data_IF_986000703752
#
_entry.id   IF_986000703752
#
_cell.length_a   1.000
_cell.length_b   1.000
_cell.length_c   1.000
_cell.angle_alpha   90.00
_cell.angle_beta   90.00
_cell.angle_gamma   90.00
#
_symmetry.space_group_name_H-M   'P 1'
#
loop_
_entity.id
_entity.type
_entity.pdbx_description
1 polymer ?
#
# COMPACT_ATOMS: atom_id res chain seq x y z
N UNK A 1 3.47 7.53 22.37
CA UNK A 1 3.44 7.84 20.63
C UNK A 1 3.27 6.16 19.97
N UNK A 2 4.21 5.62 20.08
CA UNK A 2 4.45 4.22 19.44
C UNK A 2 3.19 3.06 19.90
N UNK A 3 2.54 2.58 21.43
CA UNK A 3 1.70 2.13 21.34
C UNK A 3 0.53 2.77 21.26
N UNK A 4 -0.09 3.99 20.54
CA UNK A 4 -0.82 4.82 20.41
C UNK A 4 -1.35 4.85 18.67
N UNK A 5 0.04 4.74 17.94
CA UNK A 5 0.24 4.07 16.33
C UNK A 5 -0.45 2.60 15.98
N UNK A 6 0.21 1.45 17.30
CA UNK A 6 -0.71 0.46 16.58
C UNK A 6 -1.78 0.24 17.62
N UNK A 7 -2.48 0.69 18.71
CA UNK A 7 -3.62 0.87 19.11
C UNK A 7 -4.75 1.27 18.37
N UNK A 8 -4.11 2.77 17.50
CA UNK A 8 -5.25 2.92 16.26
C UNK A 8 -5.26 2.16 15.32
N UNK A 9 -4.38 1.11 14.93
CA UNK A 9 -4.72 -0.11 13.91
C UNK A 9 -5.58 -1.18 14.40
N UNK A 10 -5.09 -1.38 15.58
CA UNK A 10 -5.84 -2.56 16.21
C UNK A 10 -7.09 -1.87 16.42
N UNK A 11 -7.54 -1.11 16.82
CA UNK A 11 -8.95 -0.47 17.47
C UNK A 11 -9.57 -0.66 15.55
N UNK A 12 -9.33 -0.26 14.36
CA UNK A 12 -9.64 -0.31 13.04
C UNK A 12 -9.98 -1.88 12.67
N UNK A 13 -9.54 -2.74 12.98
CA UNK A 13 -9.56 -3.86 12.76
C UNK A 13 -10.14 -4.86 13.54
N UNK A 14 -10.39 -4.49 14.56
CA UNK A 14 -11.06 -5.18 15.43
C UNK A 14 -12.29 -5.90 15.45
N UNK A 15 -12.56 -7.38 15.77
CA UNK A 15 -13.57 -7.42 15.64
C UNK A 15 -14.82 -6.96 16.80
N UNK A 16 -16.13 -7.01 15.93
CA UNK A 16 -17.25 -6.13 16.80
C UNK A 16 -18.00 -7.63 17.91
N UNK A 17 -17.78 -6.73 19.21
CA UNK A 17 -18.19 -7.90 20.49
C UNK A 17 -19.66 -7.65 20.38
N UNK A 18 -20.03 -8.49 20.49
CA UNK A 18 -21.63 -9.11 20.65
C UNK A 18 -22.11 -9.16 21.47
N UNK A 19 -21.57 -9.70 22.95
CA UNK A 19 -21.74 -10.22 24.37
C UNK A 19 -20.88 -10.96 24.51
N UNK A 20 -21.09 -11.28 26.31
CA UNK A 20 -20.60 -12.12 26.55
C UNK A 20 -20.80 -13.71 26.14
N UNK A 21 -20.21 -15.01 25.90
CA UNK A 21 -21.03 -15.95 25.18
C UNK A 21 -21.12 -16.15 23.81
N UNK A 22 -20.88 -14.89 23.15
CA UNK A 22 -21.18 -14.79 22.03
C UNK A 22 -20.26 -15.01 20.83
N UNK A 23 -19.64 -15.44 20.09
CA UNK A 23 -19.04 -15.23 19.15
C UNK A 23 -18.70 -14.08 18.73
N UNK A 24 -17.54 -12.80 18.31
CA UNK A 24 -17.61 -11.95 18.21
C UNK A 24 -17.48 -12.18 16.81
N UNK A 25 -18.31 -10.43 16.00
CA UNK A 25 -17.98 -10.96 14.57
C UNK A 25 -16.94 -10.21 13.75
N UNK A 26 -16.54 -10.97 12.76
CA UNK A 26 -15.18 -10.74 12.35
C UNK A 26 -15.32 -10.18 10.68
N UNK A 27 -16.27 -10.10 9.95
CA UNK A 27 -16.45 -9.51 9.01
C UNK A 27 -16.37 -7.66 8.56
N UNK A 28 -15.70 -7.25 9.63
CA UNK A 28 -15.30 -6.10 9.49
C UNK A 28 -14.36 -5.47 10.05
N UNK A 29 -13.95 -4.72 8.62
CA UNK A 29 -12.27 -3.71 8.97
C UNK A 29 -13.05 -2.73 8.94
N UNK A 30 -12.25 -1.69 9.31
CA UNK A 30 -12.38 0.26 9.06
C UNK A 30 -11.45 0.01 8.46
N UNK A 31 -10.33 -0.21 7.69
CA UNK A 31 -9.09 0.28 7.28
C UNK A 31 -7.96 -0.45 6.25
N UNK A 32 -8.83 -1.72 6.07
CA UNK A 32 -8.57 -3.30 4.99
C UNK A 32 -9.49 -3.94 3.91
N UNK A 33 -9.52 -4.10 3.01
CA UNK A 33 -10.29 -4.86 2.18
C UNK A 33 -11.48 -3.60 1.90
N UNK A 34 -11.10 -2.86 1.83
CA UNK A 34 -12.17 -1.68 0.62
C UNK A 34 -11.21 -0.41 0.71
N UNK A 35 -12.02 0.47 -0.37
CA UNK A 35 -11.56 2.21 -0.65
C UNK A 35 -10.80 2.71 0.05
N UNK A 36 -11.26 2.67 1.36
CA UNK A 36 -10.63 3.58 2.58
C UNK A 36 -9.08 2.70 3.18
N UNK A 37 -8.69 2.22 2.20
CA UNK A 37 -7.13 0.95 2.53
C UNK A 37 -6.25 2.30 2.93
N UNK A 38 -6.33 2.80 1.35
CA UNK A 38 -4.93 3.66 1.00
C UNK A 38 -5.39 4.96 1.89
N UNK A 39 -6.41 5.26 1.88
CA UNK A 39 -6.48 6.41 2.57
C UNK A 39 -6.52 6.75 4.17
N UNK A 40 -6.51 5.68 4.76
CA UNK A 40 -6.48 5.20 5.91
C UNK A 40 -5.16 5.15 6.38
N UNK A 41 -4.07 4.69 5.57
CA UNK A 41 -2.83 4.30 5.94
C UNK A 41 -2.12 5.40 5.65
N UNK A 42 -2.59 6.18 4.93
CA UNK A 42 -2.00 7.75 4.48
C UNK A 42 -2.25 8.43 5.31
N UNK A 43 -2.85 8.47 6.05
CA UNK A 43 -3.46 9.42 7.27
C UNK A 43 -2.61 8.96 8.84
N UNK A 44 -2.85 7.55 9.28
CA UNK A 44 -1.89 7.20 10.24
C UNK A 44 -0.22 7.53 10.00
N UNK A 45 0.42 7.26 8.54
CA UNK A 45 1.65 7.92 8.54
C UNK A 45 1.95 8.79 8.51
N UNK A 46 1.41 9.94 8.30
CA UNK A 46 1.04 11.24 8.83
C UNK A 46 0.83 12.04 10.07
N UNK A 47 0.01 11.00 11.10
CA UNK A 47 -0.05 11.42 12.04
C UNK A 47 0.94 10.73 12.84
N UNK A 48 1.87 9.88 12.57
CA UNK A 48 3.16 9.40 12.99
C UNK A 48 4.22 9.90 12.79
N UNK A 49 4.49 10.55 11.41
CA UNK A 49 5.70 11.77 11.49
C UNK A 49 5.51 12.69 11.74
N UNK A 50 4.55 13.32 12.08
CA UNK A 50 4.00 14.78 12.56
C UNK A 50 4.65 14.63 14.69
N UNK A 51 3.98 13.01 14.99
CA UNK A 51 4.56 12.97 16.32
C UNK A 51 5.76 12.85 16.48
N UNK A 52 6.35 12.13 15.51
CA UNK A 52 7.91 12.22 15.42
C UNK A 52 8.59 13.49 15.40
N UNK A 53 8.16 14.37 14.57
CA UNK A 53 8.85 15.83 14.52
C UNK A 53 8.41 16.41 15.27
N UNK A 54 7.38 16.03 16.48
CA UNK A 54 6.97 17.51 17.75
C UNK A 54 8.22 16.53 18.64
N UNK A 55 8.07 15.26 18.46
CA UNK A 55 9.19 14.39 19.73
C UNK A 55 10.48 14.83 19.59
N UNK A 56 10.98 14.44 18.07
CA UNK A 56 12.41 15.35 17.85
C UNK A 56 13.01 16.57 17.65
N UNK A 57 11.95 17.08 17.72
CA UNK A 57 12.12 18.76 17.58
C UNK A 57 12.54 19.30 16.50
N UNK A 58 12.10 18.00 15.12
CA UNK A 58 12.83 18.53 13.63
C UNK A 58 11.47 18.74 13.01
N UNK A 59 10.95 19.71 12.80
CA UNK A 59 9.83 20.06 11.22
C UNK A 59 10.63 18.75 10.06
N UNK A 60 11.66 18.77 9.87
CA UNK A 60 12.50 17.99 8.65
C UNK A 60 12.07 16.77 8.41
N UNK A 61 11.99 16.51 9.43
CA UNK A 61 12.10 14.44 10.25
C UNK A 61 10.65 14.20 8.88
N UNK A 62 11.15 12.91 8.48
CA UNK A 62 10.51 12.33 7.48
C UNK A 62 10.65 10.91 7.41
N UNK A 63 9.36 10.31 7.15
CA UNK A 63 9.62 8.49 7.56
C UNK A 63 9.74 8.07 5.59
N UNK A 64 10.77 7.50 6.06
CA UNK A 64 11.75 7.08 5.01
C UNK A 64 10.85 5.82 4.23
N UNK A 65 10.95 5.09 3.31
CA UNK A 65 9.80 3.92 2.53
C UNK A 65 11.14 2.84 2.44
N UNK A 66 10.43 1.53 2.29
CA UNK A 66 11.16 -0.10 1.51
C UNK A 66 10.46 0.08 0.66
N UNK A 67 11.59 -0.02 -0.70
CA UNK A 67 11.15 -0.76 -1.31
C UNK A 67 10.66 -2.04 -1.16
N UNK A 68 10.07 -2.64 -0.89
CA UNK A 68 10.02 -4.18 -1.28
C UNK A 68 9.72 -4.62 -2.47
N UNK A 69 9.68 -4.08 -3.53
CA UNK A 69 9.34 -4.58 -4.72
C UNK A 69 10.77 -5.38 -5.06
N UNK A 70 11.08 -5.92 -4.72
CA UNK A 70 12.34 -6.29 -5.48
C UNK A 70 13.20 -8.01 -5.67
N UNK A 71 11.77 -8.84 -5.85
CA UNK A 71 12.38 -10.22 -5.94
C UNK A 71 12.83 -10.97 -5.20
N UNK A 72 13.53 -10.62 -4.25
CA UNK A 72 14.46 -11.10 -3.11
C UNK A 72 13.80 -11.72 -2.54
N UNK A 73 14.38 -13.13 -2.12
CA UNK A 73 13.93 -14.11 -1.11
C UNK A 73 14.91 -13.77 0.22
N UNK A 74 15.22 -12.46 0.91
CA UNK A 74 15.62 -11.78 1.80
C UNK A 74 15.70 -10.76 1.89
N UNK A 75 15.51 -10.15 3.60
CA UNK A 75 14.87 -8.66 3.71
C UNK A 75 16.20 -8.03 3.73
N UNK A 76 16.23 -7.34 2.93
CA UNK A 76 17.37 -5.98 2.65
C UNK A 76 17.93 -5.04 3.66
N UNK A 77 16.72 -4.93 4.35
CA UNK A 77 16.89 -3.65 5.62
C UNK A 77 16.70 -4.69 7.06
N UNK A 78 17.06 -5.66 7.03
CA UNK A 78 16.82 -6.27 8.19
C UNK A 78 18.37 -6.94 9.12
N UNK A 79 18.57 -5.90 8.87
CA UNK A 79 20.20 -5.27 9.11
C UNK A 79 20.25 -5.10 10.80
N UNK A 80 21.11 -5.24 11.58
CA UNK A 80 21.65 -4.88 12.76
C UNK A 80 21.54 -3.12 13.02
N UNK A 81 22.20 -2.70 12.02
CA UNK A 81 22.28 -0.66 11.78
C UNK A 81 20.83 -0.12 11.43
N UNK A 82 19.67 -0.73 10.60
CA UNK A 82 18.60 -0.81 10.47
C UNK A 82 17.81 -1.28 11.57
N UNK A 83 16.54 -2.53 10.95
CA UNK A 83 15.54 -3.26 11.19
C UNK A 83 15.95 -4.40 12.19
N UNK A 84 17.32 -4.27 12.43
CA UNK A 84 17.61 -5.90 13.08
C UNK A 84 17.96 -6.76 12.26
N UNK A 85 18.81 -7.61 12.41
CA UNK A 85 18.63 -8.98 12.10
C UNK A 85 18.30 -9.76 12.30
N UNK A 86 18.13 -11.39 12.11
CA UNK A 86 17.55 -12.69 12.88
C UNK A 86 18.98 -12.74 13.74
N UNK A 87 18.47 -13.35 14.92
CA UNK A 87 19.03 -13.84 16.11
C UNK A 87 19.72 -14.75 15.75
N UNK A 88 21.19 -14.88 16.11
CA UNK A 88 22.08 -16.73 16.16
C UNK A 88 20.94 -17.39 17.82
N UNK A 89 20.20 -17.06 18.17
CA UNK A 89 20.27 -18.34 19.15
C UNK A 89 18.72 -18.64 18.65
N UNK A 90 18.07 -17.95 18.23
CA UNK A 90 16.54 -18.30 18.11
C UNK A 90 15.97 -17.28 16.57
N UNK A 91 15.89 -18.67 15.44
CA UNK A 91 15.49 -18.07 13.84
C UNK A 91 14.30 -17.00 14.08
N UNK A 92 12.99 -17.28 14.79
CA UNK A 92 12.02 -16.37 14.85
C UNK A 92 12.36 -14.77 16.10
N UNK A 93 13.56 -14.74 16.39
CA UNK A 93 13.56 -13.40 17.29
C UNK A 93 14.99 -12.67 16.14
N UNK A 94 14.88 -11.57 16.76
CA UNK A 94 15.69 -10.44 16.32
C UNK A 94 17.10 -10.19 16.85
N UNK A 95 18.09 -10.20 16.23
CA UNK A 95 19.08 -10.02 17.00
C UNK A 95 19.39 -8.89 17.83
N UNK A 96 19.96 -9.64 19.32
CA UNK A 96 20.30 -9.01 20.80
C UNK A 96 20.73 -7.43 20.66
N UNK A 97 21.74 -7.59 19.50
CA UNK A 97 22.18 -6.29 18.90
C UNK A 97 21.24 -4.99 18.30
N UNK A 98 20.38 -5.55 18.15
CA UNK A 98 19.55 -4.13 17.41
C UNK A 98 18.12 -3.74 18.63
N UNK A 99 18.29 -2.42 18.87
CA UNK A 99 16.99 -2.07 19.62
C UNK A 99 16.01 -2.69 19.65
N UNK A 100 15.43 -2.92 18.54
CA UNK A 100 13.85 -3.87 18.45
C UNK A 100 14.15 -5.24 19.20
N UNK A 101 15.44 -5.87 19.45
CA UNK A 101 15.09 -6.90 20.65
C UNK A 101 14.66 -6.85 21.58
N UNK A 102 14.71 -5.77 22.60
CA UNK A 102 14.14 -5.08 23.46
C UNK A 102 12.71 -4.91 23.33
N UNK A 103 12.29 -4.58 21.70
CA UNK A 103 11.13 -3.79 22.32
C UNK A 103 9.29 -5.23 22.36
N UNK A 104 8.84 -4.60 23.52
CA UNK A 104 7.36 -5.74 23.94
C UNK A 104 6.22 -5.40 22.80
N UNK A 105 5.52 -6.25 22.32
CA UNK A 105 4.42 -6.30 21.41
C UNK A 105 2.93 -6.10 22.47
N UNK A 106 2.26 -4.85 21.85
CA UNK A 106 0.93 -4.35 22.94
C UNK A 106 -0.05 -5.19 21.79
N UNK A 107 -1.30 -5.08 22.64
CA UNK A 107 -3.24 -6.21 21.97
C UNK A 107 -2.83 -7.84 21.58
N UNK A 108 -1.95 -8.17 22.31
CA UNK A 108 -1.61 -9.53 22.40
C UNK A 108 -2.55 -9.98 22.51
N UNK A 109 -3.74 -10.52 23.81
CA UNK A 109 -4.47 -10.77 24.23
C UNK A 109 -5.60 -11.41 23.55
N UNK A 110 -5.84 -11.29 22.35
CA UNK A 110 -7.45 -11.24 21.64
C UNK A 110 -8.49 -11.77 22.32
N UNK A 111 -8.16 -13.29 22.59
CA UNK A 111 -9.34 -13.71 23.66
C UNK A 111 -9.89 -13.02 24.61
N UNK A 112 -9.25 -12.39 25.39
CA UNK A 112 -9.54 -11.81 26.49
C UNK A 112 -10.57 -10.44 25.78
N UNK A 113 -10.34 -10.06 24.67
CA UNK A 113 -10.69 -8.90 23.95
C UNK A 113 -12.03 -9.26 23.32
N UNK A 114 -12.12 -10.87 22.78
CA UNK A 114 -12.90 -11.27 22.09
C UNK A 114 -14.21 -11.35 22.85
N UNK A 115 -13.81 -12.28 23.90
CA UNK A 115 -14.62 -13.23 24.87
C UNK A 115 -15.16 -11.71 26.23
N UNK A 116 -14.38 -11.18 26.65
CA UNK A 116 -15.00 -10.09 27.89
C UNK A 116 -15.47 -8.85 27.02
N UNK A 117 -15.07 -8.88 26.14
CA UNK A 117 -15.42 -7.37 25.40
C UNK A 117 -14.67 -6.23 25.85
N UNK A 118 -12.86 -6.40 26.37
CA UNK A 118 -12.47 -5.63 26.91
C UNK A 118 -11.80 -4.62 25.26
N UNK A 119 -11.04 -3.97 25.10
CA UNK A 119 -9.86 -3.40 24.63
C UNK A 119 -8.83 -3.78 24.55
N UNK A 120 -8.32 -3.22 23.72
CA UNK A 120 -6.60 -3.45 23.84
C UNK A 120 -5.61 -2.61 24.87
N UNK A 121 -4.83 -2.93 26.03
CA UNK A 121 -4.37 -1.55 26.87
C UNK A 121 -2.70 -1.70 26.49
N UNK A 122 -2.40 -0.55 27.13
CA UNK A 122 -1.06 -0.39 27.33
C UNK A 122 0.02 -1.34 27.87
N UNK A 123 -0.49 -2.69 28.15
CA UNK A 123 0.40 -3.68 28.86
C UNK A 123 1.22 -4.52 27.96
N UNK A 124 2.11 -4.10 27.95
CA UNK A 124 3.48 -4.71 26.64
C UNK A 124 3.77 -6.51 27.02
N UNK A 125 2.60 -7.44 25.70
CA UNK A 125 2.98 -8.80 25.96
C UNK A 125 4.26 -8.74 25.40
N UNK A 126 4.54 -10.28 24.56
CA UNK A 126 5.48 -11.02 24.13
C UNK A 126 6.83 -10.13 23.33
N UNK A 127 7.64 -10.53 23.19
CA UNK A 127 8.71 -10.14 22.18
C UNK A 127 8.65 -10.27 20.79
N UNK A 128 8.83 -9.40 19.98
CA UNK A 128 8.83 -9.39 18.30
C UNK A 128 9.65 -10.80 18.09
N UNK A 129 8.66 -10.51 17.11
CA UNK A 129 8.90 -12.31 16.44
C UNK A 129 9.08 -12.19 14.83
N UNK A 130 9.85 -12.30 14.39
CA UNK A 130 9.97 -12.02 12.39
C UNK A 130 10.93 -13.35 12.32
N UNK A 131 10.30 -13.75 10.85
CA UNK A 131 11.51 -14.95 10.39
C UNK A 131 11.20 -14.66 9.07
N UNK A 132 12.14 -13.62 8.31
CA UNK A 132 11.72 -13.06 6.93
C UNK A 132 11.70 -14.83 5.81
N UNK A 133 10.74 -14.79 4.70
CA UNK A 133 10.90 -15.95 4.03
C UNK A 133 10.40 -17.39 5.06
N UNK A 134 10.23 -17.32 6.07
CA UNK A 134 10.09 -18.67 6.77
C UNK A 134 9.11 -19.30 6.60
N UNK A 135 8.24 -18.94 5.87
CA UNK A 135 6.74 -19.61 5.97
C UNK A 135 6.77 -21.27 5.31
N UNK A 136 7.27 -22.03 4.92
CA UNK A 136 7.65 -23.56 4.78
C UNK A 136 6.16 -24.04 4.26
N UNK A 137 4.84 -23.34 4.46
CA UNK A 137 3.86 -24.23 4.76
C UNK A 137 3.16 -23.36 3.26
N UNK A 138 3.58 -21.90 3.20
CA UNK A 138 3.20 -21.64 2.04
C UNK A 138 4.41 -20.67 0.92
N UNK A 139 4.71 -21.43 0.33
CA UNK A 139 6.23 -21.36 -0.44
C UNK A 139 5.60 -20.19 -1.30
N UNK A 140 4.79 -19.69 -1.49
CA UNK A 140 4.36 -18.32 -2.61
C UNK A 140 4.52 -17.09 -1.36
N UNK A 141 4.28 -17.36 -0.52
CA UNK A 141 4.49 -16.08 0.45
C UNK A 141 6.15 -15.76 1.05
N UNK A 142 7.41 -16.86 0.22
CA UNK A 142 8.71 -16.81 0.76
C UNK A 142 9.27 -15.69 -0.43
N UNK A 143 8.80 -15.33 -1.25
CA UNK A 143 9.52 -14.23 -2.19
C UNK A 143 8.81 -13.17 -2.32
N UNK A 144 9.30 -11.70 -1.97
CA UNK A 144 8.68 -10.83 -2.08
C UNK A 144 8.40 -10.29 -3.90
N UNK A 145 7.32 -9.63 -3.95
CA UNK A 145 7.13 -9.07 -5.31
C UNK A 145 7.88 -8.60 -5.94
N UNK A 146 7.98 -8.71 -7.11
CA UNK A 146 8.83 -8.30 -8.14
C UNK A 146 8.56 -6.69 -8.79
N UNK A 147 9.80 -6.38 -9.44
CA UNK A 147 9.32 -4.46 -10.04
C UNK A 147 8.25 -4.65 -10.68
N UNK A 148 8.20 -5.78 -11.84
CA UNK A 148 7.62 -5.50 -12.80
C UNK A 148 5.99 -5.89 -11.89
N UNK A 149 5.61 -6.21 -10.77
CA UNK A 149 4.39 -6.09 -9.94
C UNK A 149 3.76 -4.85 -10.19
N UNK A 150 4.76 -3.89 -9.65
CA UNK A 150 4.53 -2.40 -9.31
C UNK A 150 4.25 -1.83 -10.75
N UNK A 151 4.67 -2.04 -11.90
CA UNK A 151 4.46 -1.46 -13.07
C UNK A 151 3.44 -1.41 -13.38
N UNK A 152 2.72 -3.24 -13.44
CA UNK A 152 1.48 -4.19 -13.79
C UNK A 152 0.30 -2.88 -12.90
N UNK A 153 0.74 -2.96 -11.59
CA UNK A 153 -0.63 -2.29 -11.03
C UNK A 153 -0.86 -0.88 -11.24
N UNK A 154 0.23 0.10 -11.92
CA UNK A 154 0.66 1.48 -12.32
C UNK A 154 -0.52 1.61 -13.07
N UNK A 155 -0.96 0.24 -13.88
CA UNK A 155 -1.52 0.24 -15.25
C UNK A 155 -2.93 0.20 -15.42
N UNK A 156 -3.16 -0.26 -13.89
CA UNK A 156 -5.22 -0.20 -13.41
C UNK A 156 -5.56 0.89 -13.41
N UNK A 157 -6.46 1.33 -13.98
CA UNK A 157 -6.73 2.86 -14.54
C UNK A 157 -8.02 2.64 -13.72
N UNK A 158 -8.33 2.35 -12.89
CA UNK A 158 -9.65 2.70 -11.96
C UNK A 158 -9.21 2.29 -10.47
N UNK A 159 -9.73 3.24 -9.51
CA UNK A 159 -9.17 3.39 -7.66
C UNK A 159 -9.82 2.23 -7.20
N UNK A 160 -10.95 1.99 -7.92
CA UNK A 160 -11.41 0.79 -7.21
C UNK A 160 -12.79 0.28 -8.05
N UNK A 161 -13.67 -0.86 -8.11
CA UNK A 161 -14.60 -1.39 -8.82
C UNK A 161 -15.33 -2.34 -7.73
N UNK A 162 -16.79 -2.09 -8.13
CA UNK A 162 -17.79 -3.09 -7.14
C UNK A 162 -17.50 -4.22 -7.25
N UNK A 163 -17.74 -4.81 -6.30
CA UNK A 163 -18.31 -4.76 -5.01
C UNK A 163 -17.41 -3.91 -3.57
N UNK A 164 -16.02 -3.31 -4.10
CA UNK A 164 -15.95 -2.46 -3.36
C UNK A 164 -15.29 -3.20 -2.11
N UNK A 165 -14.74 -4.51 -2.47
CA UNK A 165 -14.22 -5.04 -1.37
C UNK A 165 -12.79 -6.08 -1.55
N UNK A 166 -12.59 -7.16 -0.86
CA UNK A 166 -11.38 -7.71 -1.40
C UNK A 166 -11.37 -8.38 -2.77
N UNK A 167 -12.40 -9.05 -3.44
CA UNK A 167 -12.63 -9.89 -4.37
C UNK A 167 -12.84 -8.90 -5.39
N UNK A 168 -12.62 -7.25 -5.49
CA UNK A 168 -13.18 -6.14 -6.80
C UNK A 168 -11.91 -6.92 -7.52
N UNK A 169 -11.95 -6.86 -8.80
CA UNK A 169 -11.10 -7.66 -10.26
C UNK A 169 -11.22 -5.91 -10.78
N UNK A 170 -9.99 -5.58 -11.57
CA UNK A 170 -9.94 -4.65 -12.13
C UNK A 170 -10.21 -3.12 -11.18
N UNK A 171 -9.23 -3.24 -10.02
CA UNK A 171 -9.56 -2.26 -9.01
C UNK A 171 -8.10 -2.29 -8.32
N UNK A 172 -7.95 -0.83 -9.07
CA UNK A 172 -6.10 -0.40 -8.53
C UNK A 172 -5.78 -0.77 -6.86
N UNK A 173 -6.85 -0.24 -5.94
CA UNK A 173 -6.98 -0.61 -4.42
C UNK A 173 -6.76 -1.83 -3.90
N UNK A 174 -7.41 -2.73 -4.98
CA UNK A 174 -7.81 -4.18 -4.53
C UNK A 174 -6.12 -4.46 -4.85
N UNK A 175 -5.73 -4.63 -6.20
CA UNK A 175 -4.77 -4.82 -6.55
C UNK A 175 -2.91 -4.51 -5.56
N UNK A 176 -3.05 -3.26 -5.45
CA UNK A 176 -2.06 -2.61 -4.56
C UNK A 176 -2.30 -3.12 -3.16
N UNK A 177 -3.03 -3.36 -2.70
CA UNK A 177 -3.35 -3.79 -1.24
C UNK A 177 -2.62 -5.64 -1.43
N UNK A 178 -3.14 -6.23 -2.14
CA UNK A 178 -2.76 -7.52 -2.94
C UNK A 178 -3.19 -8.69 -2.35
N UNK A 179 -4.70 -8.11 -2.58
CA UNK A 179 -5.73 -9.27 -2.85
C UNK A 179 -6.07 -9.56 -4.22
N UNK A 180 -5.34 -9.05 -5.53
CA UNK A 180 -5.58 -9.53 -7.28
C UNK A 180 -4.31 -9.71 -7.17
N UNK A 181 -4.18 -10.24 -8.52
CA UNK A 181 -2.59 -10.25 -9.20
C UNK A 181 -2.01 -9.05 -9.57
N UNK A 182 -1.18 -8.87 -9.68
CA UNK A 182 -0.77 -7.32 -10.00
C UNK A 182 -1.39 -7.01 -11.82
N UNK A 183 -1.86 -7.63 -12.56
CA UNK A 183 -3.10 -7.12 -13.64
C UNK A 183 -4.15 -6.54 -13.44
N UNK A 184 -4.77 -6.70 -12.11
CA UNK A 184 -5.83 -6.61 -11.88
C UNK A 184 -6.99 -7.60 -11.50
N UNK A 185 -6.58 -8.84 -11.64
CA UNK A 185 -7.58 -9.89 -11.78
C UNK A 185 -7.29 -10.45 -10.81
N UNK A 186 -8.49 -10.60 -9.93
CA UNK A 186 -8.89 -11.13 -8.56
C UNK A 186 -8.64 -12.81 -8.63
N UNK A 187 -7.89 -13.44 -7.66
CA UNK A 187 -7.36 -14.79 -7.38
C UNK A 187 -7.78 -14.79 -5.46
N UNK A 188 -8.96 -15.67 -5.05
CA UNK A 188 -8.46 -15.90 -4.24
C UNK A 188 -7.37 -16.33 -3.44
N UNK A 189 -6.66 -17.22 -4.20
CA UNK A 189 -5.68 -17.98 -3.61
C UNK A 189 -3.67 -16.68 -3.55
N UNK A 190 -4.12 -15.67 -4.29
CA UNK A 190 -3.09 -14.83 -4.60
C UNK A 190 -2.91 -13.69 -3.67
N UNK A 191 -1.78 -13.55 -3.30
CA UNK A 191 -1.24 -12.65 -2.34
C UNK A 191 -0.45 -12.21 -3.11
N UNK A 192 -0.04 -10.65 -3.86
CA UNK A 192 1.10 -10.12 -3.68
C UNK A 192 0.93 -8.54 -3.10
N UNK A 193 2.31 -7.35 -4.01
CA UNK A 193 2.41 -6.31 -3.48
C UNK A 193 2.22 -6.57 -1.75
N UNK A 194 1.28 -5.63 -1.56
CA UNK A 194 1.58 -5.14 0.53
C UNK A 194 0.89 -6.71 1.34
N UNK A 195 -0.02 -7.06 0.58
CA UNK A 195 0.06 -8.25 1.61
C UNK A 195 1.08 -9.80 1.10
N UNK A 196 1.60 -9.86 -0.05
CA UNK A 196 2.48 -10.48 0.30
C UNK A 196 3.75 -9.95 1.06
N UNK A 197 4.31 -8.98 1.17
CA UNK A 197 5.46 -7.95 1.79
C UNK A 197 5.26 -8.35 3.62
N UNK A 198 3.47 -8.39 3.82
CA UNK A 198 3.60 -8.44 5.26
C UNK A 198 3.75 -10.43 5.59
N UNK A 199 3.39 -11.10 4.65
CA UNK A 199 3.07 -12.28 4.70
C UNK A 199 4.59 -13.11 4.47
N UNK A 200 5.48 -12.26 4.03
CA UNK A 200 6.50 -12.42 3.64
C UNK A 200 8.03 -12.51 4.86
N UNK A 201 7.33 -11.80 6.41
CA UNK A 201 8.29 -11.89 7.40
C UNK A 201 7.68 -13.13 8.33
N UNK A 202 6.73 -13.05 7.83
CA UNK A 202 6.24 -14.29 8.92
C UNK A 202 6.51 -14.16 10.00
N UNK A 203 5.78 -13.29 10.24
CA UNK A 203 5.90 -11.99 11.99
C UNK A 203 4.67 -13.17 12.79
N UNK A 204 4.84 -13.17 14.37
CA UNK A 204 3.62 -14.02 15.28
C UNK A 204 2.46 -13.27 15.09
N UNK A 205 1.63 -13.51 14.34
CA UNK A 205 0.47 -13.11 14.14
C UNK A 205 0.06 -13.01 12.46
N UNK A 206 0.04 -13.89 11.43
CA UNK A 206 -0.85 -13.41 10.10
C UNK A 206 -2.08 -12.99 10.52
N UNK A 207 -2.19 -12.40 10.98
CA UNK A 207 -3.61 -11.67 11.41
C UNK A 207 -3.56 -9.64 11.37
N UNK A 208 -4.16 -9.28 10.67
CA UNK A 208 -4.15 -8.13 10.47
C UNK A 208 -4.61 -7.22 11.89
N UNK A 209 -4.33 -7.41 12.82
CA UNK A 209 -4.32 -6.67 14.29
C UNK A 209 -3.40 -6.36 14.70
N UNK A 210 -2.35 -7.86 14.64
CA UNK A 210 -1.08 -7.48 15.41
C UNK A 210 0.10 -6.71 14.67
N UNK A 211 -0.37 -6.33 13.04
CA UNK A 211 0.67 -6.18 11.99
C UNK A 211 1.29 -4.96 12.35
N UNK A 212 1.32 -3.61 12.94
CA UNK A 212 2.10 -2.50 13.40
C UNK A 212 2.93 -2.79 14.29
N UNK A 213 3.23 -4.03 14.42
CA UNK A 213 4.32 -4.15 15.98
C UNK A 213 5.43 -3.84 15.80
N UNK A 214 6.24 -3.90 14.57
CA UNK A 214 7.35 -3.19 13.86
C UNK A 214 7.06 -1.83 13.67
N UNK A 215 7.04 -0.98 14.10
CA UNK A 215 6.69 -0.20 13.30
C UNK A 215 7.14 0.86 12.51
N UNK A 216 9.05 0.43 12.60
CA UNK A 216 9.34 1.27 11.78
C UNK A 216 9.47 0.32 10.32
N UNK A 217 9.26 -0.97 10.38
CA UNK A 217 9.17 -1.81 9.42
C UNK A 217 7.79 -1.39 9.16
N UNK A 218 6.71 -1.71 9.64
CA UNK A 218 5.31 -1.66 9.13
C UNK A 218 5.47 0.36 8.30
N UNK A 219 6.33 1.08 9.18
CA UNK A 219 5.97 2.59 8.18
C UNK A 219 6.62 2.75 7.18
N UNK A 220 7.52 1.68 6.80
CA UNK A 220 9.14 1.81 5.39
C UNK A 220 7.77 1.34 4.78
N UNK A 221 7.25 -0.17 5.09
CA UNK A 221 6.19 -1.07 3.62
C UNK A 221 5.16 0.07 3.82
N UNK A 222 4.42 0.79 4.57
CA UNK A 222 3.01 1.61 4.23
C UNK A 222 3.66 2.79 3.35
N UNK A 223 4.49 3.45 3.63
CA UNK A 223 5.25 4.57 3.15
C UNK A 223 5.52 4.07 1.24
N UNK A 224 5.81 2.73 1.39
CA UNK A 224 5.83 2.45 0.04
C UNK A 224 4.67 2.21 -0.76
N UNK A 225 3.92 1.59 -0.32
CA UNK A 225 2.65 1.20 -0.70
C UNK A 225 2.04 3.05 -0.71
N UNK A 226 2.08 4.26 -0.40
CA UNK A 226 1.41 4.76 -0.45
C UNK A 226 2.41 5.99 -1.34
N UNK A 227 3.87 5.96 -1.75
CA UNK A 227 4.08 6.03 -3.11
C UNK A 227 3.56 5.94 -4.26
N UNK A 228 3.29 4.27 -4.52
CA UNK A 228 2.77 3.92 -5.54
C UNK A 228 1.33 4.55 -5.33
N UNK A 229 0.56 5.09 -4.57
CA UNK A 229 -0.58 6.13 -4.64
C UNK A 229 -0.26 7.21 -4.54
N UNK A 230 0.28 7.85 -3.97
CA UNK A 230 1.10 9.16 -4.68
C UNK A 230 0.95 9.67 -6.41
N UNK A 231 1.68 8.88 -6.86
CA UNK A 231 1.88 8.21 -8.56
C UNK A 231 0.55 8.10 -9.00
N UNK A 232 -0.09 7.41 -8.98
CA UNK A 232 -1.65 7.07 -9.04
C UNK A 232 -2.81 8.73 -9.22
N UNK A 233 -2.74 9.13 -7.58
CA UNK A 233 -3.37 10.42 -7.38
C UNK A 233 -2.55 11.08 -8.23
N UNK A 234 -1.35 11.92 -8.88
CA UNK A 234 -0.72 12.83 -9.61
C UNK A 234 -1.16 12.65 -10.98
N UNK A 235 -0.79 11.52 -11.94
CA UNK A 235 -0.85 11.03 -13.39
C UNK A 235 -2.09 11.16 -13.41
N UNK A 236 -2.85 10.43 -12.52
CA UNK A 236 -4.87 10.33 -12.71
C UNK A 236 -5.76 11.57 -12.70
N UNK A 237 -5.64 12.19 -12.09
CA UNK A 237 -6.01 13.41 -11.01
C UNK A 237 -7.26 13.13 -10.82
N UNK A 238 -8.51 14.03 -10.25
CA UNK A 238 -9.71 13.97 -10.00
C UNK A 238 -10.89 13.58 -10.51
N UNK A 239 -10.42 12.57 -12.03
CA UNK A 239 -11.15 11.86 -12.41
C UNK A 239 -11.67 10.56 -11.47
N UNK A 240 -10.23 10.18 -10.83
CA UNK A 240 -10.57 8.82 -10.13
C UNK A 240 -11.23 9.04 -8.85
N UNK A 241 -11.29 10.14 -8.11
CA UNK A 241 -12.25 10.09 -7.23
C UNK A 241 -13.90 9.72 -7.34
N UNK A 242 -14.22 9.62 -8.53
CA UNK A 242 -15.66 9.32 -8.95
C UNK A 242 -15.89 7.51 -8.70
N UNK A 243 -14.35 6.99 -8.64
CA UNK A 243 -14.42 5.41 -8.72
C UNK A 243 -14.66 5.03 -7.03
N UNK A 244 -14.44 6.44 -6.09
CA UNK A 244 -14.55 6.24 -4.33
C UNK A 244 -15.74 6.25 -4.36
N UNK A 245 -16.41 4.99 -3.80
CA UNK A 245 -18.34 5.34 -3.38
C UNK A 245 -18.67 6.36 -2.96
N UNK A 246 -19.81 6.86 -2.47
CA UNK A 246 -20.37 7.60 -1.72
C UNK A 246 -21.20 6.89 -0.56
N UNK A 247 -21.79 5.81 -1.22
CA UNK A 247 -22.90 5.37 0.02
C UNK A 247 -22.40 3.92 -0.69
N UNK A 248 -22.25 3.00 0.37
CA UNK A 248 -22.01 1.80 0.54
C UNK A 248 -22.30 0.70 1.36
N UNK A 249 -22.30 -1.02 1.33
CA UNK A 249 -22.67 -1.83 1.99
C UNK A 249 -21.17 -1.98 3.59
N UNK A 250 -20.60 -1.93 3.05
CA UNK A 250 -19.16 -1.59 3.54
C UNK A 250 -19.13 -0.73 4.69
N UNK A 251 -19.30 -1.01 5.97
CA UNK A 251 -19.24 0.09 6.59
C UNK A 251 -17.76 0.57 6.80
N UNK A 252 -17.42 1.98 7.63
CA UNK A 252 -16.12 2.09 7.12
C UNK A 252 -15.64 3.18 6.02
N UNK A 253 -15.69 2.58 4.93
CA UNK A 253 -15.06 2.42 3.45
C UNK A 253 -16.08 4.17 2.90
N UNK A 254 -16.87 4.58 3.09
CA UNK A 254 -17.35 5.73 2.29
C UNK A 254 -16.41 6.52 2.21
N UNK A 255 -16.76 7.32 0.99
CA UNK A 255 -15.98 8.64 0.94
C UNK A 255 -15.88 9.45 1.80
N UNK A 256 -17.39 9.72 2.90
CA UNK A 256 -17.47 10.56 3.12
C UNK A 256 -17.30 10.33 5.32
N UNK A 257 -16.75 9.04 5.30
CA UNK A 257 -17.03 8.10 6.32
C UNK A 257 -15.56 8.70 7.03
N UNK A 258 -15.74 9.42 8.37
CA UNK A 258 -14.77 9.45 9.31
C UNK A 258 -13.91 8.29 9.56
N UNK A 259 -12.44 8.39 8.99
CA UNK A 259 -11.58 7.38 9.12
C UNK A 259 -11.17 6.85 10.75
N UNK A 260 -11.74 5.84 11.16
CA UNK A 260 -11.78 5.20 12.54
C UNK A 260 -10.52 4.68 13.14
N UNK A 261 -9.81 5.27 14.00
CA UNK A 261 -10.54 5.62 15.59
C UNK A 261 -10.06 7.40 15.48
N UNK A 262 -8.98 8.05 14.21
CA UNK A 262 -8.74 9.30 14.29
C UNK A 262 -8.99 10.43 14.80
N UNK A 263 -8.57 11.80 15.69
CA UNK A 263 -9.20 12.82 16.34
C UNK A 263 -8.29 13.44 15.96
N UNK A 264 -8.54 15.20 15.26
CA UNK A 264 -10.02 15.39 15.02
C UNK A 264 -10.76 13.99 14.20
N UNK A 265 -12.03 14.37 13.51
CA UNK A 265 -12.87 13.42 12.86
C UNK A 265 -11.93 14.00 11.13
N UNK A 266 -11.36 12.94 10.78
CA UNK A 266 -10.92 13.36 9.06
C UNK A 266 -11.85 12.29 7.94
N UNK A 267 -11.93 12.53 6.77
CA UNK A 267 -12.70 11.82 6.31
C UNK A 267 -11.63 11.59 4.84
N UNK A 268 -12.25 10.35 4.62
CA UNK A 268 -11.00 9.82 3.31
C UNK A 268 -10.77 10.69 2.29
N UNK A 269 -11.61 11.62 2.24
CA UNK A 269 -11.89 12.26 0.92
C UNK A 269 -10.47 13.26 1.35
N UNK A 270 -10.95 14.19 2.31
CA UNK A 270 -9.32 15.00 2.54
C UNK A 270 -7.65 13.89 2.38
N UNK A 271 -7.83 12.81 2.62
CA UNK A 271 -6.51 12.24 2.10
C UNK A 271 -6.29 11.71 0.57
N UNK A 272 -7.60 12.13 -0.34
CA UNK A 272 -7.94 11.54 -1.60
C UNK A 272 -7.28 12.76 -2.50
N UNK A 273 -5.89 13.54 -2.55
CA UNK A 273 -5.43 14.32 -2.78
C UNK A 273 -3.99 14.18 -2.83
N UNK A 274 -3.16 15.17 -3.61
CA UNK A 274 -2.24 14.88 -4.32
C UNK A 274 -0.87 15.22 -2.89
N UNK A 275 0.20 14.68 -2.59
CA UNK A 275 0.68 14.48 -1.57
C UNK A 275 1.65 16.35 -1.49
N UNK A 276 2.03 16.25 -2.70
CA UNK A 276 2.91 17.87 -2.75
C UNK A 276 2.34 19.04 -2.46
N UNK A 277 1.50 19.42 -3.05
CA UNK A 277 0.83 20.26 -3.17
C UNK A 277 -0.54 20.61 -1.90
N UNK A 278 -0.62 19.39 -1.31
CA UNK A 278 -1.92 19.49 -0.16
C UNK A 278 -1.44 18.96 0.52
N UNK A 279 -0.82 17.85 0.86
CA UNK A 279 -0.31 17.47 2.70
C UNK A 279 1.23 17.68 2.86
N UNK A 280 2.17 18.29 2.10
CA UNK A 280 3.04 19.13 2.08
C UNK A 280 4.64 17.57 2.69
N UNK A 281 4.67 16.70 1.24
CA UNK A 281 5.64 15.63 1.22
C UNK A 281 5.74 15.14 -0.12
N UNK A 282 6.54 14.57 -0.58
CA UNK A 282 6.93 13.99 -1.74
C UNK A 282 7.82 12.93 -1.53
N UNK A 283 7.35 12.11 -2.31
CA UNK A 283 8.93 10.74 -2.04
C UNK A 283 9.46 11.23 -3.63
N UNK A 284 11.27 11.26 -3.03
CA UNK A 284 12.34 10.52 -3.83
C UNK A 284 11.91 9.02 -4.63
N UNK A 285 11.79 9.08 -5.94
CA UNK A 285 11.49 7.71 -6.75
C UNK A 285 11.66 7.72 -8.04
N UNK A 286 11.93 6.80 -8.14
CA UNK A 286 12.23 6.47 -9.92
C UNK A 286 10.85 5.23 -10.17
N UNK A 287 10.01 5.24 -10.64
CA UNK A 287 9.23 4.01 -10.94
C UNK A 287 10.03 3.40 -12.33
N UNK A 288 9.81 1.73 -12.22
CA UNK A 288 10.42 0.72 -13.07
C UNK A 288 9.73 1.24 -14.34
N UNK A 289 10.75 1.92 -15.68
CA UNK A 289 10.45 1.78 -16.63
C UNK A 289 9.13 0.65 -17.39
N UNK A 290 8.19 1.14 -18.37
CA UNK A 290 7.68 0.05 -19.29
C UNK A 290 8.64 -0.88 -19.82
N UNK A 291 8.56 -2.17 -19.70
CA UNK A 291 9.76 -3.05 -20.56
C UNK A 291 8.47 -3.22 -21.69
N UNK A 292 8.24 -3.03 -22.77
CA UNK A 292 7.45 -2.94 -23.94
C UNK A 292 8.23 -4.06 -24.83
N UNK A 293 6.99 -5.13 -24.73
CA UNK A 293 7.15 -6.09 -25.78
C UNK A 293 8.15 -5.74 -26.77
N UNK A 294 8.46 -7.09 -27.77
CA UNK A 294 9.26 -6.86 -29.12
C UNK A 294 8.12 -6.49 -30.14
N UNK A 295 6.98 -6.69 -29.77
CA UNK A 295 5.73 -6.86 -30.68
C UNK A 295 5.40 -5.19 -29.85
N UNK A 296 5.13 -4.98 -29.25
CA UNK A 296 4.80 -3.03 -28.94
C UNK A 296 6.02 -2.30 -29.46
N UNK A 297 7.28 -2.42 -29.02
CA UNK A 297 8.02 -1.63 -29.67
C UNK A 297 8.32 -1.93 -31.26
N UNK A 298 8.06 -2.64 -31.82
CA UNK A 298 7.80 -2.98 -33.37
C UNK A 298 6.67 -2.33 -33.77
N UNK A 299 5.30 -2.53 -33.16
CA UNK A 299 4.21 -1.64 -33.91
C UNK A 299 4.53 -0.60 -33.51
N UNK A 300 4.86 0.66 -32.54
CA UNK A 300 5.40 1.73 -31.87
C UNK A 300 6.02 2.09 -33.17
N UNK A 301 7.25 1.76 -33.75
CA UNK A 301 7.51 2.01 -34.83
C UNK A 301 7.16 2.13 -35.95
N UNK A 302 6.19 0.83 -36.11
CA UNK A 302 5.26 1.06 -37.67
C UNK A 302 4.44 1.90 -37.66
N UNK A 303 4.18 2.47 -36.87
CA UNK A 303 3.21 3.68 -36.59
C UNK A 303 3.84 4.86 -36.67
N UNK A 304 4.92 4.86 -35.97
CA UNK A 304 5.62 6.27 -36.22
C UNK A 304 6.03 6.19 -37.53
N UNK A 305 7.11 5.32 -38.41
CA UNK A 305 7.24 5.70 -39.69
C UNK A 305 5.81 5.71 -40.28
N UNK A 306 4.83 5.45 -40.60
CA UNK A 306 3.49 6.01 -41.10
C UNK A 306 2.80 6.91 -41.04
N UNK A 307 3.16 7.53 -39.65
CA UNK A 307 2.95 8.93 -39.28
C UNK A 307 3.69 9.84 -39.91
N UNK A 308 4.99 9.26 -39.72
CA UNK A 308 6.01 10.33 -40.84
C UNK A 308 5.93 10.39 -42.18
N UNK A 309 5.29 9.42 -42.55
CA UNK A 309 5.43 9.22 -44.39
C UNK A 309 4.05 10.22 -44.29
N UNK A 310 3.18 10.08 -43.77
CA UNK A 310 2.19 10.73 -43.39
C UNK A 310 1.94 11.92 -43.94
N UNK A 311 2.88 12.70 -43.21
CA UNK A 311 3.40 14.38 -42.89
C UNK A 311 4.01 14.31 -44.11
N UNK A 312 5.02 13.37 -44.20
CA UNK A 312 5.45 13.85 -45.96
C UNK A 312 4.41 14.10 -47.31
N UNK A 313 3.53 13.08 -46.82
CA UNK A 313 2.59 12.93 -48.34
C UNK A 313 2.14 14.26 -48.05
N UNK A 314 1.37 15.14 -46.68
CA UNK A 314 0.56 15.94 -46.74
C UNK A 314 1.05 17.30 -46.90
N UNK A 315 2.95 17.42 -46.74
CA UNK A 315 3.61 18.16 -46.89
C UNK A 315 4.06 18.80 -48.50
N UNK A 316 4.12 17.37 -49.06
CA UNK A 316 4.03 17.49 -50.83
C UNK A 316 3.04 17.73 -51.45
N UNK A 317 1.85 17.35 -50.79
CA UNK A 317 0.50 17.58 -51.25
C UNK A 317 0.06 19.39 -51.40
N UNK A 318 0.56 19.47 -50.19
CA UNK A 318 1.01 21.17 -50.20
C UNK A 318 1.73 21.98 -50.74
N UNK A 319 2.96 21.27 -50.73
CA UNK A 319 3.90 21.89 -51.82
C UNK A 319 3.62 22.06 -53.05
N UNK A 320 2.95 20.93 -53.64
CA UNK A 320 2.34 21.13 -54.93
C UNK A 320 0.75 21.66 -55.64
N UNK A 321 0.28 21.68 -54.23
CA UNK A 321 -1.15 22.68 -54.29
C UNK A 321 -0.39 24.50 -54.68
N UNK A 322 0.32 24.86 -53.65
CA UNK A 322 0.85 26.31 -53.52
C UNK A 322 1.58 26.54 -54.60
N UNK A 323 2.45 25.62 -55.57
CA UNK A 323 3.38 25.68 -57.10
C UNK A 323 2.28 26.20 -57.64
N UNK A 324 1.06 25.07 -57.90
CA UNK A 324 -0.06 25.12 -58.80
C UNK A 324 -0.90 26.27 -59.09
N UNK A 325 -0.98 26.98 -57.28
CA UNK A 325 -1.96 28.39 -57.60
C UNK A 325 -0.92 29.39 -57.56
N UNK A 326 0.18 29.10 -57.35
CA UNK A 326 1.41 30.24 -58.00
C UNK A 326 1.69 30.46 -59.70
N UNK A 327 1.06 29.28 -60.64
CA UNK A 327 1.40 29.13 -61.99
C UNK A 327 0.48 29.40 -62.51
N UNK A 328 -0.98 29.95 -61.82
CA UNK A 328 -2.33 30.38 -62.27
C UNK A 328 -2.41 31.65 -62.07
N UNK A 329 -1.39 32.39 -61.17
CA UNK A 329 -1.78 33.81 -61.46
C UNK A 329 -0.99 34.87 -62.07
#
# INVERSE_FOLDING_TARGET
FIGHFVWTHYYSVKKTFLGAGQESFGEVDFSHEGPAFLTWHRYHLLQLERDMQEMLQDPSFSLPYWNFATGRNICDICTDDLMGSRSNFDSSLISPNSVFSQWRVVCESLEDYDTLGTLCNSTEGGPIRRNPAGNVARPMVQRLPEPQDVAQCLEVGLFDTPPFYSNSTNSFRNTVEGYSDPTGKYDPVVRSLHNLAHLFLNWTGEQTHLSPKLILFWSSLHTFTECIFGWMAEEYNAGYIQHFPLEMLLIGHNRQYNMVPFWPPITNVEMFVTAPDNLGYTYEVQWPGRDFSISEIVTIAVVAALLVVAVIFVGASCLIHARSNRDEA
#
